data_IF_493228341465
#
_entry.id   IF_493228341465
#
_cell.length_a   1.000
_cell.length_b   1.000
_cell.length_c   1.000
_cell.angle_alpha   90.00
_cell.angle_beta   90.00
_cell.angle_gamma   90.00
#
_symmetry.space_group_name_H-M   'P 1'
#
loop_
_entity.id
_entity.type
_entity.pdbx_description
1 polymer ?
#
# COMPACT_ATOMS: atom_id res chain seq x y z
N UNK A 1 -18.22 11.92 1.84
CA UNK A 1 -17.94 10.39 1.62
C UNK A 1 -17.76 10.10 0.43
N UNK A 2 -18.77 10.01 -0.67
CA UNK A 2 -18.69 10.02 -1.84
C UNK A 2 -17.96 10.19 -3.10
N UNK A 3 -16.92 11.59 -2.70
CA UNK A 3 -16.09 12.22 -3.33
C UNK A 3 -14.64 11.58 -3.10
N UNK A 4 -14.00 10.84 -2.08
CA UNK A 4 -13.35 10.29 -1.75
C UNK A 4 -13.30 9.22 -2.67
N UNK A 5 -14.56 8.49 -2.33
CA UNK A 5 -14.18 7.22 -2.62
C UNK A 5 -14.02 7.32 -4.57
N UNK A 6 -14.43 7.79 -5.12
CA UNK A 6 -14.60 8.69 -6.60
C UNK A 6 -13.11 8.60 -7.18
N UNK A 7 -12.52 9.34 -6.34
CA UNK A 7 -11.27 9.60 -6.72
C UNK A 7 -10.14 8.81 -6.71
N UNK A 8 -10.37 7.88 -5.18
CA UNK A 8 -9.49 6.91 -5.34
C UNK A 8 -9.73 5.73 -6.24
N UNK A 9 -11.12 5.71 -6.41
CA UNK A 9 -11.14 4.39 -7.23
C UNK A 9 -10.57 5.17 -8.65
N UNK A 10 -10.72 6.62 -9.10
CA UNK A 10 -9.70 6.78 -10.62
C UNK A 10 -8.06 6.23 -10.25
N UNK A 11 -7.65 7.16 -9.40
CA UNK A 11 -6.26 6.77 -8.56
C UNK A 11 -6.24 5.37 -8.94
N UNK A 12 -6.24 4.75 -8.43
CA UNK A 12 -6.17 2.33 -8.71
C UNK A 12 -7.10 2.29 -9.57
N UNK A 13 -7.09 2.71 -10.58
CA UNK A 13 -7.41 2.16 -11.51
C UNK A 13 -5.81 1.76 -12.42
N UNK A 14 -6.31 0.74 -12.57
CA UNK A 14 -4.90 -0.32 -13.41
C UNK A 14 -5.14 0.16 -15.32
N UNK A 15 -6.15 0.32 -15.31
CA UNK A 15 -6.27 1.02 -17.05
C UNK A 15 -6.21 2.61 -17.10
N UNK A 16 -5.59 3.09 -16.16
CA UNK A 16 -5.54 4.72 -16.34
C UNK A 16 -4.12 4.39 -16.12
N UNK A 17 -3.48 5.28 -17.61
CA UNK A 17 -1.65 5.22 -17.88
C UNK A 17 -1.49 5.76 -17.29
N UNK A 18 -2.16 7.12 -16.61
CA UNK A 18 -1.57 7.92 -16.15
C UNK A 18 -0.77 7.59 -14.57
N UNK A 19 -1.24 6.55 -13.79
CA UNK A 19 -1.32 6.03 -12.71
C UNK A 19 -1.01 4.40 -12.69
N UNK A 20 -0.79 4.06 -13.32
CA UNK A 20 0.15 3.06 -14.04
C UNK A 20 1.54 3.01 -13.63
N UNK A 21 2.02 1.61 -12.86
CA UNK A 21 3.57 1.57 -12.77
C UNK A 21 4.58 1.55 -14.23
N UNK A 22 4.94 2.52 -14.56
CA UNK A 22 6.14 2.56 -16.03
C UNK A 22 6.38 1.19 -16.38
N UNK A 23 6.61 0.18 -15.37
CA UNK A 23 7.45 -1.24 -15.76
C UNK A 23 6.62 -2.32 -15.28
N UNK A 24 5.23 -2.39 -14.86
CA UNK A 24 3.99 -2.95 -14.67
C UNK A 24 4.93 -3.92 -13.20
N UNK A 25 5.37 -3.55 -12.51
CA UNK A 25 6.08 -3.70 -11.04
C UNK A 25 5.38 -3.02 -9.93
N UNK A 26 5.84 -3.89 -8.84
CA UNK A 26 5.80 -3.48 -7.40
C UNK A 26 6.33 -2.20 -7.32
N UNK A 27 6.28 -1.49 -6.16
CA UNK A 27 7.49 -0.46 -5.04
C UNK A 27 7.27 0.76 -6.12
N UNK A 28 8.26 1.28 -6.51
CA UNK A 28 8.38 3.12 -6.83
C UNK A 28 9.90 3.47 -7.76
N UNK A 29 9.62 4.25 -8.34
CA UNK A 29 10.79 4.57 -9.42
C UNK A 29 11.75 5.18 -8.87
N UNK A 30 12.12 5.59 -7.81
CA UNK A 30 13.20 5.89 -6.57
C UNK A 30 12.94 5.10 -5.09
N UNK A 31 14.21 5.01 -4.77
CA UNK A 31 14.00 4.58 -3.17
C UNK A 31 12.82 5.80 -2.83
N UNK A 32 11.49 5.25 -2.21
CA UNK A 32 10.93 5.66 -1.20
C UNK A 32 11.33 4.36 0.58
N UNK A 33 10.54 5.06 1.69
CA UNK A 33 10.30 4.44 2.65
C UNK A 33 9.82 3.35 2.14
N UNK A 34 9.64 2.68 1.59
CA UNK A 34 9.27 1.13 0.85
C UNK A 34 9.93 0.70 -0.20
N UNK A 35 10.97 0.66 -0.25
CA UNK A 35 12.10 0.13 -1.05
C UNK A 35 12.12 0.11 -2.15
N UNK A 36 13.25 -0.63 -3.26
CA UNK A 36 13.67 -0.79 -4.61
C UNK A 36 13.19 -1.83 -5.37
N UNK A 37 12.28 -2.29 -6.57
CA UNK A 37 12.26 -2.38 -7.60
C UNK A 37 12.07 -3.71 -8.01
N UNK A 38 10.68 -4.32 -8.52
CA UNK A 38 10.32 -5.43 -9.50
C UNK A 38 10.35 -6.65 -9.06
N UNK A 39 9.09 -6.55 -7.90
CA UNK A 39 9.05 -8.48 -7.29
C UNK A 39 7.39 -8.62 -7.15
N UNK A 40 7.34 -9.79 -7.33
CA UNK A 40 5.91 -10.31 -6.77
C UNK A 40 5.50 -9.90 -5.81
N UNK A 41 4.02 -9.55 -5.92
CA UNK A 41 3.02 -8.48 -4.98
C UNK A 41 3.60 -9.77 -3.21
N UNK A 42 3.31 -10.70 -3.15
CA UNK A 42 3.40 -11.52 -1.99
C UNK A 42 5.19 -10.94 -1.70
N UNK A 43 5.88 -11.42 -2.54
CA UNK A 43 7.32 -10.82 -2.00
C UNK A 43 8.00 -9.38 -1.37
N UNK A 44 7.20 -8.54 -2.35
CA UNK A 44 7.49 -7.21 -1.80
C UNK A 44 6.85 -6.71 -0.62
N UNK A 45 5.19 -7.45 -0.13
CA UNK A 45 4.54 -7.39 1.05
C UNK A 45 5.60 -7.91 2.25
N UNK A 46 6.00 -9.30 1.82
CA UNK A 46 6.83 -10.09 2.86
C UNK A 46 8.26 -8.50 3.19
N UNK A 47 9.35 -9.16 2.45
CA UNK A 47 10.37 -8.48 2.50
C UNK A 47 10.76 -6.48 2.60
N UNK A 48 9.79 -6.12 1.83
CA UNK A 48 10.03 -4.85 1.64
C UNK A 48 8.96 -3.98 2.92
N UNK A 49 7.61 -5.20 3.21
CA UNK A 49 6.74 -3.86 4.50
C UNK A 49 7.08 -4.56 5.68
N UNK A 50 6.84 -5.98 5.46
CA UNK A 50 6.60 -6.60 6.94
C UNK A 50 8.02 -6.56 7.91
N UNK A 51 9.03 -7.08 7.23
CA UNK A 51 10.48 -7.88 7.56
C UNK A 51 11.41 -6.68 7.57
N UNK A 52 11.19 -5.58 6.29
CA UNK A 52 11.90 -4.32 6.78
C UNK A 52 11.69 -3.30 7.84
N UNK A 53 10.56 -3.50 8.78
CA UNK A 53 9.65 -2.93 10.08
C UNK A 53 10.31 -3.42 10.65
N UNK A 54 10.49 -5.07 10.65
CA UNK A 54 11.08 -5.89 11.62
C UNK A 54 12.44 -6.11 12.07
N UNK A 55 12.94 -5.77 10.76
CA UNK A 55 14.62 -5.47 11.22
C UNK A 55 15.04 -4.17 11.51
N UNK A 56 14.17 -2.71 11.56
CA UNK A 56 14.35 -1.92 12.16
C UNK A 56 14.18 -1.69 13.61
N UNK A 57 12.82 -2.73 13.63
CA UNK A 57 12.87 -2.68 15.63
C UNK A 57 14.14 -3.30 16.13
N UNK A 58 14.61 -3.97 15.29
CA UNK A 58 15.74 -5.15 15.69
C UNK A 58 15.31 -5.97 17.56
N UNK A 59 14.15 -6.26 17.81
CA UNK A 59 13.67 -7.13 18.63
C UNK A 59 13.94 -8.65 19.08
N UNK A 60 14.26 -9.00 19.64
CA UNK A 60 14.52 -10.48 19.32
C UNK A 60 13.52 -11.57 19.68
N UNK A 61 12.33 -10.82 20.48
CA UNK A 61 11.21 -11.44 20.72
C UNK A 61 10.06 -10.75 19.53
N UNK A 62 10.01 -10.20 18.67
CA UNK A 62 9.24 -9.43 17.87
C UNK A 62 9.98 -10.26 16.60
N UNK A 63 11.22 -10.74 16.27
CA UNK A 63 12.06 -11.46 15.16
C UNK A 63 11.63 -12.40 15.36
N UNK A 64 11.23 -13.60 16.67
CA UNK A 64 10.84 -14.89 16.62
C UNK A 64 9.62 -14.85 16.57
N UNK A 65 8.56 -13.78 16.69
CA UNK A 65 7.10 -13.60 16.47
C UNK A 65 6.59 -13.64 15.22
N UNK A 66 7.49 -12.91 13.90
CA UNK A 66 7.64 -12.66 13.13
C UNK A 66 7.87 -13.63 12.15
N UNK A 67 8.68 -15.04 12.61
CA UNK A 67 8.77 -15.78 11.61
C UNK A 67 7.51 -16.74 10.92
N UNK A 68 6.65 -17.15 11.55
CA UNK A 68 5.62 -17.73 11.33
C UNK A 68 4.39 -16.56 10.11
N UNK A 69 4.63 -15.37 10.51
CA UNK A 69 3.79 -14.78 9.87
C UNK A 69 4.78 -14.55 8.44
N UNK A 70 5.87 -14.37 8.24
CA UNK A 70 6.45 -14.57 6.67
C UNK A 70 6.37 -16.29 6.20
N UNK A 71 6.20 -17.00 6.75
CA UNK A 71 6.48 -18.60 6.21
C UNK A 71 5.02 -18.92 5.95
N UNK A 72 4.01 -18.32 7.04
CA UNK A 72 2.81 -19.21 6.86
C UNK A 72 1.46 -18.21 6.57
N UNK A 73 1.43 -17.11 7.36
CA UNK A 73 0.28 -16.13 7.36
C UNK A 73 0.56 -15.59 5.88
N UNK A 74 1.40 -15.01 5.80
CA UNK A 74 1.60 -14.18 4.04
C UNK A 74 1.37 -15.02 3.31
N UNK A 75 1.91 -16.17 2.85
CA UNK A 75 1.85 -17.10 1.99
C UNK A 75 0.30 -17.46 1.60
N UNK A 76 -1.02 -18.10 3.01
CA UNK A 76 -2.00 -18.29 3.11
C UNK A 76 -2.91 -17.48 2.66
N UNK A 77 -2.45 -16.10 3.29
CA UNK A 77 -3.48 -14.71 2.79
C UNK A 77 -3.25 -14.20 1.37
N UNK A 78 -2.01 -14.37 0.95
CA UNK A 78 -1.42 -13.69 -0.78
C UNK A 78 -1.55 -14.42 -1.68
N UNK A 79 -1.34 -15.96 -1.63
CA UNK A 79 -1.77 -16.77 -2.19
C UNK A 79 -2.97 -17.05 -3.53
N UNK A 80 -3.99 -16.85 -2.98
CA UNK A 80 -4.70 -17.05 -3.98
C UNK A 80 -5.71 -15.99 -4.64
N UNK A 81 -5.15 -14.73 -4.71
CA UNK A 81 -5.13 -13.57 -5.69
C UNK A 81 -5.17 -14.01 -7.29
N UNK A 82 -6.34 -14.89 -8.04
CA UNK A 82 -6.86 -14.89 -9.47
C UNK A 82 -7.48 -13.61 -9.73
N UNK A 83 -7.86 -12.99 -10.78
CA UNK A 83 -6.18 -12.72 -11.12
C UNK A 83 -5.38 -12.05 -10.41
N UNK A 84 -3.89 -12.13 -10.70
CA UNK A 84 -2.87 -11.45 -9.68
C UNK A 84 -3.36 -9.93 -9.54
N UNK A 85 -3.22 -9.17 -8.85
CA UNK A 85 -3.44 -7.78 -8.39
C UNK A 85 -2.54 -7.04 -9.46
N UNK A 86 -3.13 -5.58 -10.09
CA UNK A 86 -2.11 -5.09 -10.77
C UNK A 86 -1.63 -4.30 -9.84
N UNK A 87 -0.30 -3.40 -10.27
CA UNK A 87 0.40 -3.00 -9.57
C UNK A 87 -0.26 -1.52 -9.51
N UNK A 88 -0.99 -0.86 -8.76
CA UNK A 88 -1.53 0.59 -8.72
C UNK A 88 -0.48 1.53 -8.06
N UNK A 89 -0.70 3.04 -8.28
CA UNK A 89 -0.32 3.71 -7.10
C UNK A 89 -1.45 4.02 -5.92
N UNK A 90 -0.95 4.24 -4.92
CA UNK A 90 -1.66 4.38 -3.63
C UNK A 90 -0.84 5.53 -3.03
N UNK A 91 -1.26 6.38 -1.93
CA UNK A 91 -1.12 7.29 -1.16
C UNK A 91 -0.01 6.43 -0.10
N UNK A 92 -0.66 5.13 0.35
CA UNK A 92 0.42 4.49 1.23
C UNK A 92 0.23 5.00 2.70
N UNK A 93 -0.34 6.11 2.82
CA UNK A 93 -0.23 6.47 4.76
C UNK A 93 -2.04 7.65 4.50
N UNK A 94 -2.77 6.99 3.61
CA UNK A 94 -3.95 7.60 3.96
C UNK A 94 -4.82 7.10 5.21
N UNK A 95 -4.85 7.69 6.08
CA UNK A 95 -5.95 7.68 7.21
C UNK A 95 -6.24 9.21 7.49
N UNK A 96 -7.36 9.24 8.49
CA UNK A 96 -8.14 10.51 8.49
C UNK A 96 -7.44 11.45 9.05
N UNK A 97 -5.85 11.45 9.06
CA UNK A 97 -5.21 12.59 9.76
C UNK A 97 -4.90 13.78 8.73
N UNK A 98 -4.89 12.31 7.37
CA UNK A 98 -3.98 12.37 6.04
C UNK A 98 -4.97 13.26 4.86
N UNK A 99 -6.17 13.19 5.72
CA UNK A 99 -7.47 13.46 4.37
C UNK A 99 -8.17 14.95 5.13
N UNK A 100 -8.60 15.85 4.32
CA UNK A 100 -9.49 16.68 4.95
C UNK A 100 -10.10 17.36 3.50
N UNK A 101 -11.48 17.76 3.76
CA UNK A 101 -12.70 18.04 3.23
C UNK A 101 -12.81 20.05 3.13
N UNK A 102 -12.42 20.79 1.84
CA UNK A 102 -12.82 22.29 1.46
C UNK A 102 -13.96 22.62 2.21
N UNK A 103 -14.44 23.70 3.23
CA UNK A 103 -15.19 23.82 3.55
C UNK A 103 -16.65 24.52 2.54
N UNK A 104 -16.20 25.06 1.57
CA UNK A 104 -17.22 25.82 0.97
C UNK A 104 -17.49 24.76 -0.07
N UNK A 105 -16.18 24.15 -0.77
CA UNK A 105 -16.60 23.64 -1.95
C UNK A 105 -16.80 22.00 -1.53
N UNK A 106 -16.88 21.64 -0.69
CA UNK A 106 -16.20 20.22 -0.92
C UNK A 106 -15.50 19.40 -1.26
N UNK A 107 -14.15 19.86 -1.31
CA UNK A 107 -13.17 18.90 -2.57
C UNK A 107 -12.52 18.44 -1.62
N UNK A 108 -12.08 17.69 -2.03
CA UNK A 108 -10.87 16.33 -1.76
C UNK A 108 -9.71 16.64 -1.59
N UNK A 109 -8.75 17.21 -0.48
CA UNK A 109 -7.15 17.26 -0.30
C UNK A 109 -6.78 15.68 0.53
N UNK A 110 -5.99 15.25 0.09
CA UNK A 110 -4.90 14.04 0.30
C UNK A 110 -3.41 14.63 0.63
N UNK A 111 -2.62 14.41 1.66
CA UNK A 111 -1.17 14.85 1.95
C UNK A 111 -0.59 13.95 2.51
N UNK A 112 0.57 14.38 2.65
CA UNK A 112 1.58 13.11 3.26
C UNK A 112 1.82 12.16 3.08
N UNK A 113 2.13 11.91 1.10
CA UNK A 113 1.92 10.76 0.67
C UNK A 113 3.63 9.94 1.19
N UNK A 114 3.01 8.57 0.70
CA UNK A 114 4.04 7.24 1.46
C UNK A 114 4.08 6.56 0.25
N UNK A 115 4.25 7.22 -0.95
CA UNK A 115 3.58 6.95 -2.30
C UNK A 115 4.00 5.51 -2.48
N UNK A 116 3.42 4.28 -3.18
CA UNK A 116 4.38 3.31 -4.09
C UNK A 116 3.33 2.98 -4.86
N UNK A 117 3.67 1.93 -5.84
CA UNK A 117 3.10 0.92 -6.89
C UNK A 117 2.33 -0.29 -5.83
N UNK A 118 1.51 -0.38 -5.36
CA UNK A 118 0.94 -1.21 -4.44
C UNK A 118 -0.16 -2.14 -5.01
N UNK A 119 -0.61 -3.19 -4.03
CA UNK A 119 -1.91 -3.45 -3.73
C UNK A 119 -2.85 -2.52 -3.53
N UNK A 120 -4.11 -1.96 -4.00
CA UNK A 120 -5.13 -1.07 -3.63
C UNK A 120 -5.91 -1.52 -2.33
N UNK A 121 -5.61 -2.71 -2.41
CA UNK A 121 -6.28 -3.13 -1.28
C UNK A 121 -5.33 -3.02 0.04
N UNK A 122 -4.50 -2.37 0.08
CA UNK A 122 -3.29 -1.97 1.18
C UNK A 122 -4.13 -0.24 2.07
N UNK A 123 -4.19 0.50 1.17
CA UNK A 123 -5.32 1.76 1.34
C UNK A 123 -6.63 1.53 2.11
N UNK A 124 -7.26 0.88 1.54
CA UNK A 124 -8.29 0.46 2.85
C UNK A 124 -7.99 0.01 3.78
N UNK A 125 -6.96 -0.85 3.93
CA UNK A 125 -6.39 -1.52 4.99
C UNK A 125 -6.30 -0.31 6.19
N UNK A 126 -4.93 0.81 5.76
CA UNK A 126 -4.99 1.71 6.89
C UNK A 126 -6.23 2.60 7.12
N UNK A 127 -7.16 3.12 5.92
CA UNK A 127 -8.39 3.58 6.29
C UNK A 127 -8.82 3.31 7.18
N UNK A 128 -9.08 1.52 7.23
CA UNK A 128 -9.65 1.13 7.92
C UNK A 128 -9.44 0.77 9.45
N UNK A 129 -8.30 0.67 9.30
CA UNK A 129 -7.61 1.07 11.35
C UNK A 129 -7.37 2.32 11.35
N UNK A 130 -7.25 3.27 10.90
CA UNK A 130 -7.17 4.60 11.58
C UNK A 130 -8.14 5.81 11.18
N UNK A 131 -9.15 5.23 10.85
CA UNK A 131 -10.25 6.16 9.83
C UNK A 131 -9.58 6.77 8.57
N UNK A 132 -10.91 6.80 7.78
CA UNK A 132 -10.50 7.54 6.62
C UNK A 132 -11.59 7.20 5.52
#
# INVERSE_FOLDING_TARGET
>A
ETKLAVKLSSLHDPKNPKNASPNGSYGFNVPTFCSETEQDWMVFFREFRIKELICRIDDPEINSLAQPIYNQVIPFLLSDFEPRPSPVIIHGDLWSGNVSLDEETGEVFIYNPSSYYGHNKVELGIMKIFGG
#
